data_IF_982835542190
#
_entry.id   IF_982835542190
#
_cell.length_a   1.000
_cell.length_b   1.000
_cell.length_c   1.000
_cell.angle_alpha   90.00
_cell.angle_beta   90.00
_cell.angle_gamma   90.00
#
_symmetry.space_group_name_H-M   'P 1'
#
loop_
_entity.id
_entity.type
_entity.pdbx_description
1 polymer ?
#
# COMPACT_ATOMS: atom_id res chain seq x y z
N UNK A 1 -13.16 30.96 20.73
CA UNK A 1 -12.02 29.87 20.30
C UNK A 1 -12.73 28.77 20.07
N UNK A 2 -12.11 28.03 18.32
CA UNK A 2 -12.97 26.63 17.67
C UNK A 2 -13.26 25.99 18.67
N UNK A 3 -14.40 24.93 18.45
CA UNK A 3 -14.58 23.76 19.20
C UNK A 3 -14.27 22.48 18.49
N UNK A 4 -12.90 22.64 18.02
CA UNK A 4 -12.47 21.59 17.05
C UNK A 4 -12.53 20.62 17.98
N UNK A 5 -12.57 19.06 17.67
CA UNK A 5 -12.36 18.24 18.10
C UNK A 5 -11.50 16.70 17.86
N UNK A 6 -10.46 16.85 18.40
CA UNK A 6 -9.27 16.26 18.24
C UNK A 6 -9.48 14.77 18.15
N UNK A 7 -9.90 14.53 18.80
CA UNK A 7 -10.38 13.01 19.04
C UNK A 7 -10.97 12.37 17.79
N UNK A 8 -12.51 13.24 17.58
CA UNK A 8 -12.99 13.08 16.11
C UNK A 8 -12.38 12.96 15.54
N UNK A 9 -11.15 13.52 14.95
CA UNK A 9 -10.28 14.05 13.85
C UNK A 9 -9.30 12.74 13.93
N UNK A 10 -9.10 12.51 15.19
CA UNK A 10 -8.32 11.53 14.67
C UNK A 10 -8.59 9.97 14.18
N UNK A 11 -10.16 10.07 14.82
CA UNK A 11 -10.90 8.77 14.80
C UNK A 11 -10.59 8.70 13.09
N UNK A 12 -11.11 9.96 12.60
CA UNK A 12 -11.87 10.24 11.19
C UNK A 12 -10.39 9.58 10.50
N UNK A 13 -9.06 9.55 10.37
CA UNK A 13 -7.97 9.15 9.87
C UNK A 13 -7.48 8.09 9.83
N UNK A 14 -8.05 7.10 11.52
CA UNK A 14 -8.24 6.20 11.61
C UNK A 14 -8.94 4.84 10.83
N UNK A 15 -10.31 5.51 10.62
CA UNK A 15 -10.95 4.60 9.84
C UNK A 15 -10.88 4.62 8.27
N UNK A 16 -10.14 5.97 7.99
CA UNK A 16 -9.86 6.23 6.75
C UNK A 16 -8.66 5.12 6.41
N UNK A 17 -7.72 5.08 7.14
CA UNK A 17 -5.88 3.93 7.35
C UNK A 17 -7.06 2.56 7.18
N UNK A 18 -7.79 2.39 8.29
CA UNK A 18 -8.58 1.03 8.39
C UNK A 18 -9.28 0.56 7.11
N UNK A 19 -9.50 1.52 6.33
CA UNK A 19 -10.73 1.42 5.21
C UNK A 19 -9.88 0.98 3.90
N UNK A 20 -8.50 1.56 3.82
CA UNK A 20 -7.53 1.21 2.89
C UNK A 20 -6.57 0.31 3.09
N UNK A 21 -5.96 -0.18 4.60
CA UNK A 21 -5.33 -1.76 5.00
C UNK A 21 -5.41 -2.74 4.19
N UNK A 22 -6.99 -3.20 3.90
CA UNK A 22 -7.47 -4.29 3.23
C UNK A 22 -6.28 -4.66 1.74
N UNK A 23 -6.27 -3.82 1.51
CA UNK A 23 -5.59 -3.23 -0.29
C UNK A 23 -4.61 -3.51 -0.20
N UNK A 24 -3.36 -3.62 1.41
CA UNK A 24 -2.16 -3.54 1.05
C UNK A 24 -1.56 -5.04 1.41
N UNK A 25 -0.23 -5.18 0.90
CA UNK A 25 0.32 -6.21 1.45
C UNK A 25 2.05 -6.06 1.51
N UNK A 26 2.27 -6.36 2.60
CA UNK A 26 4.32 -6.53 2.43
C UNK A 26 5.04 -7.68 1.93
N UNK A 27 6.11 -7.49 1.66
CA UNK A 27 7.05 -8.63 1.10
C UNK A 27 8.75 -8.48 1.87
N UNK A 28 9.12 -9.05 1.90
CA UNK A 28 10.73 -8.87 2.36
C UNK A 28 11.30 -8.05 1.26
N UNK A 29 12.44 -7.03 1.26
CA UNK A 29 13.55 -7.22 0.09
C UNK A 29 14.82 -7.77 0.43
N UNK A 30 15.62 -7.78 -0.20
CA UNK A 30 17.09 -8.43 0.02
C UNK A 30 17.72 -7.98 1.10
N UNK A 31 17.50 -6.19 1.31
CA UNK A 31 18.34 -5.69 2.69
C UNK A 31 17.34 -6.36 3.78
N UNK A 32 16.57 -7.28 3.65
CA UNK A 32 15.77 -7.82 5.10
C UNK A 32 15.09 -6.77 5.44
N UNK A 33 14.54 -5.62 4.55
CA UNK A 33 13.86 -4.95 4.82
C UNK A 33 12.08 -4.90 4.21
N UNK A 34 11.01 -4.61 5.23
CA UNK A 34 9.92 -4.33 4.64
C UNK A 34 9.55 -3.62 3.58
N UNK A 35 8.65 -3.73 3.03
CA UNK A 35 8.08 -3.15 1.83
C UNK A 35 6.45 -3.30 1.57
N UNK A 36 5.60 -2.73 0.91
CA UNK A 36 4.69 -2.33 0.96
C UNK A 36 3.84 -2.32 -0.55
N UNK A 37 2.95 -3.74 -1.31
CA UNK A 37 2.75 -3.34 -2.24
C UNK A 37 1.00 -3.01 -1.86
N UNK A 38 0.54 -2.68 -3.20
CA UNK A 38 -1.09 -2.51 -3.22
C UNK A 38 -2.00 -3.17 -3.98
N UNK A 39 -2.91 -3.82 -4.21
CA UNK A 39 -3.36 -3.79 -5.09
C UNK A 39 -4.44 -2.80 -5.76
N UNK A 40 -3.66 -2.67 -6.85
CA UNK A 40 -4.22 -1.79 -8.14
C UNK A 40 -5.34 -1.90 -9.01
N UNK A 41 -5.66 -3.17 -9.49
CA UNK A 41 -6.62 -3.77 -10.23
C UNK A 41 -5.72 -5.36 -11.05
N UNK A 42 -7.59 -6.16 -11.10
CA UNK A 42 -7.49 -7.03 -11.66
C UNK A 42 -6.47 -7.93 -11.19
N UNK A 43 -6.06 -8.05 -9.76
CA UNK A 43 -5.42 -9.22 -9.08
C UNK A 43 -3.53 -8.52 -8.90
N UNK A 44 -3.64 -7.63 -9.79
CA UNK A 44 -2.00 -6.99 -9.69
C UNK A 44 -1.62 -6.04 -8.63
N UNK A 45 -0.78 -6.23 -8.29
CA UNK A 45 -0.42 -5.35 -7.10
C UNK A 45 0.84 -4.86 -7.40
N UNK A 46 0.73 -3.46 -7.02
CA UNK A 46 2.04 -1.99 -7.32
C UNK A 46 2.78 -2.19 -6.56
N UNK A 47 3.80 -1.90 -6.38
CA UNK A 47 5.47 -1.98 -5.36
C UNK A 47 6.36 -0.69 -6.08
N UNK A 48 6.92 -0.23 -5.34
CA UNK A 48 8.19 0.73 -5.53
C UNK A 48 9.41 0.01 -5.95
N UNK A 49 9.41 0.18 -7.91
CA UNK A 49 10.73 -0.73 -8.24
C UNK A 49 11.64 -0.49 -7.60
N UNK A 50 12.62 -0.29 -7.02
CA UNK A 50 13.60 0.01 -5.99
C UNK A 50 13.71 -0.86 -5.10
N UNK A 51 12.28 -1.65 -4.62
CA UNK A 51 12.50 -1.99 -3.27
C UNK A 51 12.13 -3.87 -3.98
N UNK A 52 12.29 -4.23 -5.39
CA UNK A 52 11.73 -5.30 -5.75
C UNK A 52 13.19 -5.58 -6.43
N UNK A 53 13.72 -6.71 -6.72
CA UNK A 53 14.90 -7.59 -7.78
C UNK A 53 14.54 -8.70 -8.20
N UNK A 54 15.46 -8.40 -9.27
CA UNK A 54 15.07 -9.47 -10.55
C UNK A 54 15.96 -10.86 -10.19
N UNK A 55 14.42 -11.83 -10.41
CA UNK A 55 15.35 -13.32 -10.19
C UNK A 55 14.77 -13.89 -8.97
N UNK A 56 14.16 -12.93 -7.83
CA UNK A 56 13.69 -13.75 -6.26
C UNK A 56 12.51 -13.98 -6.33
N UNK A 57 12.23 -14.79 -5.77
CA UNK A 57 10.75 -15.31 -5.29
C UNK A 57 9.93 -14.32 -4.67
N UNK A 58 8.72 -13.80 -4.81
CA UNK A 58 8.46 -12.77 -4.11
C UNK A 58 7.16 -13.26 -3.14
N UNK A 59 6.99 -12.80 -1.99
CA UNK A 59 5.84 -13.90 -0.81
C UNK A 59 5.48 -12.30 -0.37
N UNK A 60 4.12 -12.44 -0.72
CA UNK A 60 3.24 -11.16 -0.07
C UNK A 60 2.63 -11.57 1.37
N UNK A 61 2.59 -10.79 2.01
CA UNK A 61 2.01 -10.87 3.15
C UNK A 61 0.82 -9.83 3.52
N UNK A 62 -0.42 -10.85 3.01
CA UNK A 62 -1.58 -9.54 2.95
C UNK A 62 -2.13 -9.35 4.22
N UNK A 63 -3.09 -8.02 4.99
CA UNK A 63 -3.14 -7.60 5.90
C UNK A 63 -4.19 -8.74 6.14
N UNK A 64 -4.76 -10.01 6.04
CA UNK A 64 -5.23 -11.19 6.68
C UNK A 64 -3.97 -12.08 7.46
N UNK A 65 -3.05 -11.47 7.40
CA UNK A 65 -2.32 -12.61 7.66
C UNK A 65 -1.52 -13.49 6.57
N UNK A 66 -2.07 -13.88 5.09
CA UNK A 66 -2.05 -14.89 4.21
C UNK A 66 -0.78 -14.17 3.74
N UNK A 67 -0.13 -15.70 3.17
CA UNK A 67 1.21 -15.39 2.64
C UNK A 67 0.47 -15.93 1.34
N UNK A 68 1.16 -15.54 0.39
CA UNK A 68 0.78 -15.82 -1.28
C UNK A 68 2.04 -15.31 -2.10
N UNK A 69 2.86 -16.15 -2.90
CA UNK A 69 3.57 -16.33 -4.02
C UNK A 69 3.14 -15.59 -5.30
N UNK A 70 4.21 -14.49 -5.30
CA UNK A 70 3.87 -13.53 -6.42
C UNK A 70 5.24 -13.53 -7.22
N UNK A 71 4.85 -13.38 -8.89
CA UNK A 71 5.49 -13.19 -9.93
C UNK A 71 5.89 -11.54 -9.91
N UNK A 72 6.94 -11.03 -10.46
CA UNK A 72 7.30 -9.93 -11.08
C UNK A 72 6.82 -10.16 -12.84
N UNK A 73 5.80 -8.98 -12.72
CA UNK A 73 5.40 -9.07 -14.43
C UNK A 73 6.08 -7.99 -15.17
N UNK A 74 6.36 -7.08 -14.31
CA UNK A 74 7.28 -6.08 -14.65
C UNK A 74 7.42 -4.98 -14.11
N UNK A 75 8.23 -4.07 -14.25
CA UNK A 75 9.39 -2.79 -13.95
C UNK A 75 9.31 -1.93 -15.09
N UNK A 76 8.89 -0.49 -14.67
CA UNK A 76 9.14 0.92 -15.34
C UNK A 76 10.33 2.10 -14.54
N UNK A 77 11.30 1.85 -14.76
CA UNK A 77 11.99 2.55 -13.67
C UNK A 77 12.18 4.09 -14.02
N UNK A 78 11.34 4.25 -14.82
CA UNK A 78 11.02 5.80 -15.01
C UNK A 78 10.42 6.18 -14.75
N UNK A 79 9.10 5.66 -14.40
CA UNK A 79 7.72 5.95 -13.13
C UNK A 79 8.07 5.09 -11.67
N UNK A 80 9.34 4.55 -11.63
CA UNK A 80 9.54 3.92 -10.02
C UNK A 80 8.66 3.16 -10.15
N UNK A 81 7.86 2.06 -10.66
CA UNK A 81 6.96 1.73 -10.64
C UNK A 81 7.30 -0.27 -10.66
N UNK A 82 6.65 -1.26 -10.18
CA UNK A 82 6.62 -2.73 -10.15
C UNK A 82 5.33 -3.09 -10.81
N UNK A 83 5.33 -3.84 -10.84
CA UNK A 83 3.78 -4.78 -11.64
C UNK A 83 4.02 -6.22 -11.04
N UNK A 84 3.43 -7.27 -9.31
CA UNK A 84 3.48 -8.18 -8.95
C UNK A 84 2.17 -8.06 -9.46
N UNK A 85 2.25 -10.01 -9.44
CA UNK A 85 0.97 -10.85 -9.64
C UNK A 85 1.01 -12.26 -8.33
N UNK A 86 0.37 -12.10 -7.50
CA UNK A 86 -0.01 -13.54 -6.62
C UNK A 86 -0.46 -14.36 -7.83
N UNK A 87 -0.22 -15.65 -6.41
CA UNK A 87 -0.60 -16.76 -7.88
C UNK A 87 -1.93 -17.19 -6.70
N UNK A 88 -2.90 -17.33 -7.76
CA UNK A 88 -4.44 -17.22 -7.87
C UNK A 88 -4.82 -15.92 -7.66
N UNK A 89 -6.01 -15.86 -6.84
CA UNK A 89 -6.70 -14.55 -6.79
C UNK A 89 -7.29 -14.48 -5.98
N UNK A 90 -6.02 -13.72 -5.23
CA UNK A 90 -6.40 -13.07 -3.54
C UNK A 90 -7.97 -12.63 -3.05
N UNK A 91 -8.31 -12.58 -2.03
CA UNK A 91 -9.83 -12.12 -1.99
C UNK A 91 -9.14 -10.70 -1.80
N UNK A 92 -8.47 -9.18 -1.98
CA UNK A 92 -8.57 -7.99 -1.45
C UNK A 92 -8.99 -7.15 -2.51
N UNK A 93 -9.34 -6.05 -2.17
CA UNK A 93 -10.58 -5.44 -2.78
C UNK A 93 -9.42 -4.11 -3.38
N UNK A 94 -9.47 -3.92 -4.44
CA UNK A 94 -8.74 -2.94 -5.21
C UNK A 94 -8.81 -1.55 -4.54
N UNK A 95 -7.91 -0.59 -4.66
CA UNK A 95 -7.64 0.70 -4.23
C UNK A 95 -8.60 1.49 -5.25
N UNK A 96 -9.09 1.91 -5.38
CA UNK A 96 -10.19 2.86 -6.05
C UNK A 96 -9.27 3.97 -6.73
N UNK A 97 -9.41 4.33 -8.00
CA UNK A 97 -8.39 5.75 -8.47
C UNK A 97 -9.36 6.87 -7.89
N UNK A 98 -8.49 7.77 -7.51
CA UNK A 98 -8.30 9.08 -6.52
C UNK A 98 -8.93 9.62 -7.75
N UNK A 99 -9.31 10.72 -7.68
CA UNK A 99 -10.36 12.26 -8.13
C UNK A 99 -8.91 13.45 -8.11
N UNK A 100 -9.17 14.64 -8.35
CA UNK A 100 -8.40 15.16 -8.22
C UNK A 100 -7.72 16.15 -7.01
N UNK A 101 -6.44 15.57 -6.86
CA UNK A 101 -6.12 16.39 -5.41
C UNK A 101 -5.55 17.94 -5.95
N UNK A 102 -5.18 18.37 -4.49
CA UNK A 102 -4.94 20.35 -4.67
C UNK A 102 -3.87 20.15 -3.25
N UNK A 103 -3.08 21.29 -3.34
CA UNK A 103 -1.91 21.66 -2.62
C UNK A 103 -2.97 21.88 -1.17
N UNK A 104 -2.59 21.28 0.06
CA UNK A 104 -2.86 22.10 1.29
C UNK A 104 -4.37 20.38 1.97
N UNK A 105 -4.19 19.76 0.71
CA UNK A 105 -5.16 18.21 1.09
C UNK A 105 -4.23 17.37 2.26
N UNK A 106 -5.67 16.83 2.88
CA UNK A 106 -5.26 16.02 3.96
C UNK A 106 -4.93 14.81 3.02
N UNK A 107 -3.64 14.03 3.13
CA UNK A 107 -3.04 12.70 2.82
C UNK A 107 -2.74 11.83 3.65
N UNK A 108 -3.06 10.66 3.20
CA UNK A 108 -2.67 9.51 4.69
C UNK A 108 -2.61 8.32 4.07
N UNK A 109 -1.34 7.92 4.61
CA UNK A 109 0.01 7.11 4.35
C UNK A 109 -0.26 5.85 4.67
N UNK A 110 -0.70 4.66 4.04
CA UNK A 110 -1.16 3.44 4.58
C UNK A 110 -0.41 2.48 3.93
N UNK A 111 0.36 1.57 4.74
CA UNK A 111 1.63 0.32 4.68
C UNK A 111 0.95 -1.13 5.07
N UNK A 112 1.54 -2.01 5.21
CA UNK A 112 1.76 -2.85 5.30
C UNK A 112 3.20 -3.57 5.80
N UNK A 113 3.47 -3.77 7.18
CA UNK A 113 4.54 -4.84 7.87
C UNK A 113 4.22 -5.61 8.26
N UNK A 114 4.40 -6.91 7.33
CA UNK A 114 4.23 -8.04 8.31
C UNK A 114 2.76 -8.57 8.80
N UNK A 115 1.68 -8.07 7.39
CA UNK A 115 0.29 -8.07 7.77
C UNK A 115 -0.27 -7.13 9.09
N UNK A 116 0.55 -6.44 9.50
CA UNK A 116 0.14 -5.42 10.02
C UNK A 116 0.09 -4.17 9.77
N UNK A 117 -0.92 -3.14 9.75
CA UNK A 117 -1.38 -2.29 9.14
C UNK A 117 -0.37 -0.92 9.72
N UNK A 118 -0.15 -0.03 8.99
CA UNK A 118 0.86 1.23 9.01
C UNK A 118 0.10 2.17 8.79
N UNK A 119 0.33 3.59 9.46
CA UNK A 119 -0.42 4.58 9.03
C UNK A 119 0.37 5.81 9.47
N UNK A 120 0.38 6.88 8.65
CA UNK A 120 1.15 8.11 8.37
C UNK A 120 -0.27 9.28 8.14
N UNK A 121 -0.32 10.42 8.32
CA UNK A 121 -0.44 11.26 7.48
C UNK A 121 0.36 12.89 7.35
N UNK A 122 -0.33 13.60 6.66
CA UNK A 122 0.28 14.79 6.08
C UNK A 122 -0.62 15.88 5.48
N UNK A 123 -0.06 16.82 4.80
CA UNK A 123 -0.70 17.77 3.40
C UNK A 123 -0.30 17.51 2.12
N UNK A 124 -0.74 17.24 1.48
CA UNK A 124 -0.11 17.79 0.02
C UNK A 124 0.47 18.93 -0.10
N UNK A 125 1.78 18.53 -0.39
CA UNK A 125 2.55 19.80 -0.64
C UNK A 125 2.97 19.91 -2.33
N UNK A 126 3.69 20.96 -2.98
CA UNK A 126 4.26 20.94 -4.28
C UNK A 126 5.47 20.00 -4.61
#
# INVERSE_FOLDING_TARGET
MSDFNLSAFSDAIADIAAAAAPATASFATHQHRTATAFHWRDGYFVAAEEAVEAGEEIELTLSSGDKVKAELVGRDPSTGTALLKPTGAPDVPPLTKAGTVRPGHLAIAVGNSDGASLAAFGTVGE
#
